data_IF_057045100825
#
_entry.id   IF_057045100825
#
_cell.length_a   1.000
_cell.length_b   1.000
_cell.length_c   1.000
_cell.angle_alpha   90.00
_cell.angle_beta   90.00
_cell.angle_gamma   90.00
#
_symmetry.space_group_name_H-M   'P 1'
#
loop_
_entity.id
_entity.type
_entity.pdbx_description
1 polymer ?
#
# COMPACT_ATOMS: atom_id res chain seq x y z
N UNK A 1 -9.38 4.38 5.61
CA UNK A 1 -8.32 3.29 4.86
C UNK A 1 -8.72 1.95 5.84
N UNK A 2 -9.27 1.19 4.90
CA UNK A 2 -9.11 0.05 5.49
C UNK A 2 -7.66 -0.43 5.87
N UNK A 3 -7.85 -1.40 7.55
CA UNK A 3 -6.48 -2.02 7.82
C UNK A 3 -5.62 -2.84 7.44
N UNK A 4 -6.20 -3.74 6.26
CA UNK A 4 -5.63 -4.15 5.28
C UNK A 4 -4.20 -3.97 4.30
N UNK A 5 -4.75 -1.82 4.18
CA UNK A 5 -3.98 -1.13 3.38
C UNK A 5 -2.75 -0.91 3.96
N UNK A 6 -3.40 -0.01 5.32
CA UNK A 6 -2.26 0.29 5.98
C UNK A 6 -1.42 -0.66 6.56
N UNK A 7 -1.60 -2.27 7.08
CA UNK A 7 -0.95 -3.18 7.17
C UNK A 7 0.23 -3.19 5.97
N UNK A 8 -0.46 -3.19 4.75
CA UNK A 8 0.48 -3.68 3.64
C UNK A 8 1.32 -2.77 3.46
N UNK A 9 1.49 -1.28 3.84
CA UNK A 9 2.29 0.13 3.65
C UNK A 9 3.31 -0.08 4.54
N UNK A 10 3.18 -0.07 6.08
CA UNK A 10 3.74 -0.26 6.73
C UNK A 10 4.46 -1.72 7.26
N UNK A 11 4.84 -2.76 6.56
CA UNK A 11 5.54 -4.02 5.82
C UNK A 11 6.06 -3.82 5.09
N UNK A 12 5.80 -3.33 3.84
CA UNK A 12 6.45 -2.53 2.72
C UNK A 12 7.78 -1.61 3.24
N UNK A 13 7.51 -0.20 3.61
CA UNK A 13 8.01 0.90 3.76
C UNK A 13 8.71 0.92 4.60
N UNK A 14 8.32 0.27 5.97
CA UNK A 14 8.96 0.52 7.14
C UNK A 14 9.53 -0.44 7.60
N UNK A 15 9.13 -1.42 7.49
CA UNK A 15 9.83 -2.73 7.72
C UNK A 15 10.52 -3.75 6.63
N UNK A 16 10.32 -2.81 5.26
CA UNK A 16 11.30 -3.16 3.89
C UNK A 16 10.95 -4.60 3.93
N UNK A 17 9.72 -5.15 4.23
CA UNK A 17 9.70 -6.43 3.51
C UNK A 17 9.46 -6.77 2.29
N UNK A 18 9.75 -7.78 1.48
CA UNK A 18 9.56 -8.31 0.49
C UNK A 18 8.28 -8.98 0.34
N UNK A 19 7.22 -8.71 -1.02
CA UNK A 19 5.96 -9.43 -1.25
C UNK A 19 5.88 -10.66 -0.69
N UNK A 20 6.80 -11.63 -0.83
CA UNK A 20 6.51 -12.67 -0.10
C UNK A 20 6.75 -13.05 1.18
N UNK A 21 7.66 -12.58 1.52
CA UNK A 21 7.70 -12.12 3.55
C UNK A 21 6.29 -11.70 3.80
N UNK A 22 5.97 -10.65 3.37
CA UNK A 22 4.49 -10.20 3.66
C UNK A 22 3.54 -11.19 3.36
N UNK A 23 3.41 -12.06 2.19
CA UNK A 23 2.71 -12.95 2.07
C UNK A 23 2.63 -14.17 3.21
N UNK A 24 3.62 -14.25 3.61
CA UNK A 24 3.86 -15.31 4.81
C UNK A 24 3.64 -14.62 6.40
N UNK A 25 3.88 -13.45 6.80
CA UNK A 25 3.66 -12.93 8.04
C UNK A 25 2.10 -12.39 8.03
N UNK A 26 1.27 -12.44 6.53
CA UNK A 26 -0.24 -12.37 6.74
C UNK A 26 -1.35 -13.39 6.44
N UNK A 27 -0.46 -14.42 6.33
CA UNK A 27 -0.88 -15.52 5.93
C UNK A 27 -1.63 -15.81 4.65
N UNK A 28 -1.29 -14.92 3.37
CA UNK A 28 -2.00 -14.75 2.50
C UNK A 28 -1.07 -15.45 1.14
N UNK A 29 -1.35 -14.89 -0.22
CA UNK A 29 -0.91 -15.29 -1.37
C UNK A 29 0.11 -13.70 -1.24
N UNK A 30 0.71 -13.74 -2.42
CA UNK A 30 1.42 -12.54 -2.98
C UNK A 30 0.67 -11.81 -3.85
N UNK A 31 -0.39 -12.70 -4.47
CA UNK A 31 -1.18 -11.64 -5.32
C UNK A 31 -2.17 -10.79 -4.66
N UNK A 32 -2.16 -11.31 -3.45
CA UNK A 32 -3.44 -10.47 -2.28
C UNK A 32 -2.50 -9.22 -2.31
N UNK A 33 -1.50 -9.53 -1.79
CA UNK A 33 -0.15 -8.36 -1.19
C UNK A 33 0.29 -7.21 -2.44
N UNK A 34 -0.22 -7.65 -3.75
CA UNK A 34 0.05 -6.47 -4.47
C UNK A 34 -1.10 -6.04 -4.92
N UNK A 35 -2.36 -6.75 -4.30
CA UNK A 35 -3.64 -5.97 -5.33
C UNK A 35 -4.02 -5.28 -3.62
N UNK A 36 -3.68 -5.72 -2.33
CA UNK A 36 -3.92 -4.62 -1.54
C UNK A 36 -2.87 -3.63 -1.55
N UNK A 37 -1.52 -4.07 -1.85
CA UNK A 37 -0.81 -2.13 -2.21
C UNK A 37 -0.73 -1.95 -3.48
N UNK A 38 -1.61 -2.48 -4.35
CA UNK A 38 -2.31 -1.01 -5.30
C UNK A 38 -3.00 -0.39 -5.15
N UNK A 39 -4.28 -0.80 -4.36
CA UNK A 39 -5.41 -0.11 -4.04
C UNK A 39 -4.66 0.43 -2.26
N UNK A 40 -4.07 0.18 -1.61
CA UNK A 40 -3.43 1.35 -0.76
C UNK A 40 -2.77 2.39 -1.48
N UNK A 41 -2.21 1.94 -2.60
CA UNK A 41 -1.73 3.54 -2.96
C UNK A 41 -2.50 4.35 -3.91
N UNK A 42 -3.25 3.58 -4.45
CA UNK A 42 -4.42 4.54 -5.58
C UNK A 42 -5.53 5.58 -4.00
N UNK A 43 -5.66 4.41 -2.95
CA UNK A 43 -6.40 5.42 -1.78
C UNK A 43 -5.16 6.30 -1.39
N UNK A 44 -3.88 6.51 -0.96
CA UNK A 44 -3.10 7.47 -0.63
C UNK A 44 -2.73 8.53 -1.74
N UNK A 45 -3.00 8.16 -3.37
CA UNK A 45 -3.30 9.36 -3.86
C UNK A 45 -4.07 10.09 -4.37
N UNK A 46 -5.36 9.45 -4.25
CA UNK A 46 -6.71 10.09 -4.18
C UNK A 46 -6.41 11.37 -2.94
N UNK A 47 -6.17 10.46 -1.20
CA UNK A 47 -5.96 11.65 -0.15
C UNK A 47 -4.74 13.02 -0.42
N UNK A 48 -3.76 12.46 -0.86
CA UNK A 48 -2.80 13.58 -1.53
C UNK A 48 -3.30 14.88 -2.38
N UNK A 49 -4.17 13.99 -3.42
CA UNK A 49 -4.22 15.29 -4.42
C UNK A 49 -5.62 16.06 -3.46
N UNK A 50 -6.66 15.40 -2.73
CA UNK A 50 -7.45 15.97 -2.46
C UNK A 50 -7.27 17.16 -1.67
N UNK A 51 -5.64 17.09 -1.12
CA UNK A 51 -5.31 18.00 -0.28
C UNK A 51 -4.25 18.94 -0.96
N UNK A 52 -4.43 18.64 -2.49
CA UNK A 52 -3.90 19.71 -2.97
C UNK A 52 -2.15 19.77 -3.36
N UNK A 53 -1.82 18.59 -2.50
CA UNK A 53 -0.31 18.33 -2.02
C UNK A 53 0.47 17.62 -3.28
N UNK A 54 -0.69 17.29 -3.94
CA UNK A 54 0.15 16.22 -5.01
C UNK A 54 -0.39 16.64 -6.23
N UNK A 55 -0.67 18.20 -6.96
CA UNK A 55 -0.55 18.75 -8.23
C UNK A 55 0.86 18.62 -8.30
N UNK A 56 0.89 18.05 -9.96
CA UNK A 56 2.32 18.68 -10.71
C UNK A 56 2.98 16.94 -10.36
N UNK A 57 2.74 15.87 -9.45
CA UNK A 57 3.62 14.64 -8.82
C UNK A 57 2.65 13.07 -9.36
N UNK A 58 1.32 13.31 -9.60
CA UNK A 58 0.58 12.36 -9.94
C UNK A 58 0.30 12.51 -11.49
N UNK A 59 1.17 11.83 -12.46
CA UNK A 59 0.17 12.08 -13.91
C UNK A 59 -1.02 10.90 -13.75
#
# INVERSE_FOLDING_TARGET
MEDLYKEVIELRYFEEMSYAQIAEVLGTNVGTVKSRLFKAKEFLKHLILQDGKGEGYFR
#
